data_IF_930574808515
#
_entry.id   IF_930574808515
#
_cell.length_a   1.000
_cell.length_b   1.000
_cell.length_c   1.000
_cell.angle_alpha   90.00
_cell.angle_beta   90.00
_cell.angle_gamma   90.00
#
_symmetry.space_group_name_H-M   'P 1'
#
loop_
_entity.id
_entity.type
_entity.pdbx_description
1 polymer ?
#
# COMPACT_ATOMS: atom_id res chain seq x y z
N UNK A 1 1.30 46.90 -62.09
CA UNK A 1 0.93 45.18 -61.76
C UNK A 1 1.44 45.01 -60.85
N UNK A 2 0.05 43.74 -59.76
CA UNK A 2 0.09 43.31 -58.31
C UNK A 2 0.53 41.99 -58.55
N UNK A 3 0.78 41.11 -58.22
CA UNK A 3 0.67 40.83 -56.51
C UNK A 3 1.82 40.60 -55.58
N UNK A 4 1.90 40.77 -54.25
CA UNK A 4 2.62 39.75 -53.46
C UNK A 4 0.86 39.35 -52.78
N UNK A 5 1.21 38.45 -52.67
CA UNK A 5 -0.12 37.16 -51.98
C UNK A 5 0.57 36.07 -50.77
N UNK A 6 0.33 35.74 -49.44
CA UNK A 6 0.38 35.13 -48.13
C UNK A 6 1.17 35.68 -46.86
N UNK A 7 0.34 36.81 -46.52
CA UNK A 7 0.14 37.21 -45.23
C UNK A 7 -0.97 37.43 -44.54
N UNK A 8 -2.26 36.81 -45.00
CA UNK A 8 -3.49 36.92 -43.93
C UNK A 8 -4.32 36.03 -44.30
N UNK A 9 -4.05 34.27 -44.46
CA UNK A 9 -4.61 33.22 -44.26
C UNK A 9 -4.42 32.74 -43.23
N UNK A 10 -3.57 33.25 -42.35
CA UNK A 10 -3.14 32.32 -41.37
C UNK A 10 -2.90 33.15 -39.67
N UNK A 11 -4.42 34.43 -39.57
CA UNK A 11 -4.84 34.58 -38.32
C UNK A 11 -6.27 34.77 -38.06
N UNK A 12 -6.70 34.40 -39.31
CA UNK A 12 -8.19 33.49 -39.08
C UNK A 12 -8.30 32.10 -38.38
N UNK A 13 -7.30 31.24 -37.77
CA UNK A 13 -7.13 29.91 -37.89
C UNK A 13 -6.93 29.54 -36.38
N UNK A 14 -6.56 31.23 -35.69
CA UNK A 14 -6.06 31.18 -34.12
C UNK A 14 -7.12 31.71 -33.19
N UNK A 15 -8.41 32.50 -33.80
CA UNK A 15 -9.38 32.92 -33.31
C UNK A 15 -11.10 31.99 -33.27
N UNK A 16 -10.94 30.68 -33.58
CA UNK A 16 -11.90 30.26 -33.92
C UNK A 16 -12.86 29.18 -32.47
N UNK A 17 -11.82 28.82 -32.02
CA UNK A 17 -11.66 27.57 -30.51
C UNK A 17 -11.90 28.02 -29.26
N UNK A 18 -12.14 29.55 -29.02
CA UNK A 18 -12.93 29.67 -27.95
C UNK A 18 -14.25 30.01 -27.93
N UNK A 19 -14.84 29.66 -27.92
CA UNK A 19 -16.20 29.85 -27.01
C UNK A 19 -17.14 28.62 -26.59
N UNK A 20 -18.23 28.33 -26.01
CA UNK A 20 -19.04 27.53 -25.68
C UNK A 20 -18.73 25.86 -25.87
N UNK A 21 -18.25 25.00 -24.48
CA UNK A 21 -19.65 24.95 -23.88
C UNK A 21 -19.57 25.77 -21.98
N UNK A 22 -19.61 26.72 -21.57
CA UNK A 22 -20.29 26.22 -19.98
C UNK A 22 -20.89 25.64 -19.65
N UNK A 23 -20.23 24.17 -19.54
CA UNK A 23 -20.59 23.59 -17.66
C UNK A 23 -20.45 23.85 -16.96
N UNK A 24 -21.69 24.42 -16.46
CA UNK A 24 -22.05 24.49 -14.90
C UNK A 24 -20.93 23.62 -14.15
N UNK A 25 -20.26 24.44 -13.11
CA UNK A 25 -19.93 23.29 -11.52
C UNK A 25 -20.74 22.69 -11.07
N UNK A 26 -20.89 21.39 -11.15
CA UNK A 26 -22.06 20.81 -9.98
C UNK A 26 -22.57 19.91 -11.14
N UNK A 27 -21.24 18.35 -11.41
CA UNK A 27 -21.84 17.54 -11.88
C UNK A 27 -20.70 16.05 -11.34
N UNK A 28 -21.26 16.04 -10.21
CA UNK A 28 -20.11 14.45 -9.12
C UNK A 28 -19.64 13.16 -10.14
N UNK A 29 -20.67 13.12 -11.36
CA UNK A 29 -20.47 12.03 -12.26
C UNK A 29 -19.76 11.49 -13.18
N UNK A 30 -19.34 13.26 -13.65
CA UNK A 30 -18.57 13.23 -14.69
C UNK A 30 -17.00 13.82 -15.12
N UNK A 31 -16.68 13.62 -13.50
CA UNK A 31 -15.13 14.00 -13.32
C UNK A 31 -14.36 13.18 -13.24
N UNK A 32 -14.53 11.69 -12.87
CA UNK A 32 -13.25 10.59 -13.13
C UNK A 32 -12.85 9.98 -14.38
N UNK A 33 -13.57 9.97 -15.17
CA UNK A 33 -13.18 9.15 -16.71
C UNK A 33 -11.84 10.13 -17.37
N UNK A 34 -12.26 11.58 -17.18
CA UNK A 34 -11.24 12.49 -17.89
C UNK A 34 -10.57 12.97 -17.04
N UNK A 35 -9.95 12.17 -15.82
CA UNK A 35 -8.95 12.07 -14.70
C UNK A 35 -7.63 11.37 -15.19
N UNK A 36 -8.09 9.77 -15.78
CA UNK A 36 -6.56 8.70 -15.80
C UNK A 36 -7.21 9.19 -17.61
N UNK A 37 -6.11 9.47 -17.93
CA UNK A 37 -5.65 8.87 -19.52
C UNK A 37 -4.96 7.75 -19.92
N UNK A 38 -5.36 7.72 -20.91
CA UNK A 38 -4.64 6.28 -21.96
C UNK A 38 -3.01 6.38 -21.70
N UNK A 39 -2.64 5.43 -21.42
CA UNK A 39 -0.94 5.08 -20.90
C UNK A 39 -0.62 4.49 -22.25
N UNK A 40 0.33 4.79 -22.57
CA UNK A 40 0.91 3.65 -23.72
C UNK A 40 1.42 2.03 -23.21
N UNK A 41 0.90 1.01 -23.78
CA UNK A 41 1.11 -0.14 -23.40
C UNK A 41 3.00 -0.69 -23.23
N UNK A 42 3.45 -0.90 -22.07
CA UNK A 42 5.23 -0.56 -22.43
C UNK A 42 5.49 -2.39 -21.68
N UNK A 43 6.34 -2.73 -22.39
CA UNK A 43 6.85 -4.36 -22.07
C UNK A 43 6.87 -4.40 -20.53
N UNK A 44 7.01 -3.76 -19.22
CA UNK A 44 6.91 -4.01 -17.95
C UNK A 44 5.62 -3.78 -17.25
N UNK A 45 4.27 -3.31 -18.47
CA UNK A 45 3.37 -3.01 -17.63
C UNK A 45 2.36 -4.28 -17.15
N UNK A 46 0.92 -4.42 -15.58
CA UNK A 46 0.77 -5.64 -15.33
C UNK A 46 -0.54 -5.41 -15.37
N UNK A 47 -1.30 -6.82 -15.72
CA UNK A 47 -2.55 -7.04 -16.11
C UNK A 47 -3.45 -6.56 -14.94
N UNK A 48 -4.61 -5.77 -14.18
CA UNK A 48 -5.19 -5.92 -13.72
C UNK A 48 -5.36 -6.95 -12.50
N UNK A 49 -5.42 -8.22 -12.95
CA UNK A 49 -5.16 -9.36 -12.33
C UNK A 49 -4.01 -9.78 -11.91
N UNK A 50 -2.96 -9.15 -12.42
CA UNK A 50 -1.57 -9.57 -11.48
C UNK A 50 -1.32 -8.34 -10.60
N UNK A 51 -1.85 -7.29 -10.61
CA UNK A 51 -1.94 -6.28 -9.93
C UNK A 51 -2.77 -6.50 -9.08
N UNK A 52 -4.18 -7.35 -9.10
CA UNK A 52 -5.49 -7.33 -7.78
C UNK A 52 -4.07 -8.88 -6.92
N UNK A 53 -3.72 -9.52 -7.49
CA UNK A 53 -2.57 -10.59 -6.87
C UNK A 53 -1.27 -9.88 -5.81
N UNK A 54 -1.12 -9.06 -6.75
CA UNK A 54 0.52 -8.04 -5.68
C UNK A 54 -0.36 -7.36 -4.63
N UNK A 55 -1.20 -6.48 -5.01
CA UNK A 55 -2.22 -5.96 -4.22
C UNK A 55 -2.66 -7.05 -2.90
N UNK A 56 -2.89 -7.67 -2.84
CA UNK A 56 -3.70 -8.88 -2.25
C UNK A 56 -2.37 -9.29 -1.24
N UNK A 57 -1.17 -10.08 -1.80
CA UNK A 57 -0.04 -9.83 -1.23
C UNK A 57 0.20 -9.17 -0.27
N UNK A 58 0.50 -7.92 -0.59
CA UNK A 58 0.97 -6.60 -0.02
C UNK A 58 0.27 -6.48 1.35
N UNK A 59 -1.31 -6.69 1.48
CA UNK A 59 -2.38 -6.10 1.96
C UNK A 59 -2.15 -7.28 3.08
N UNK A 60 -2.18 -8.32 2.62
CA UNK A 60 -2.24 -9.57 3.91
C UNK A 60 -0.78 -9.68 4.55
N UNK A 61 0.43 -9.49 4.35
CA UNK A 61 1.63 -9.36 4.97
C UNK A 61 1.41 -9.79 6.33
N UNK A 62 2.68 -9.83 7.17
CA UNK A 62 3.13 -10.54 8.04
C UNK A 62 1.81 -9.94 9.85
N UNK A 63 1.18 -8.89 9.62
CA UNK A 63 0.40 -8.27 10.48
C UNK A 63 -0.88 -9.34 10.60
N UNK A 64 -1.77 -9.80 9.16
CA UNK A 64 -2.59 -10.55 9.64
C UNK A 64 -2.66 -11.94 10.55
N UNK A 65 -1.30 -12.44 11.31
CA UNK A 65 -0.64 -13.34 11.87
C UNK A 65 -0.89 -12.72 13.18
N UNK A 66 -1.02 -11.48 13.89
CA UNK A 66 -1.32 -11.08 14.87
C UNK A 66 -2.60 -10.68 15.16
N UNK A 67 -3.72 -10.32 13.62
CA UNK A 67 -5.13 -10.71 13.86
C UNK A 67 -5.50 -11.26 15.19
N UNK A 68 -5.15 -12.58 15.20
CA UNK A 68 -5.60 -13.48 16.67
C UNK A 68 -5.31 -12.62 18.17
N UNK A 69 -4.41 -11.87 18.37
CA UNK A 69 -3.98 -11.22 19.20
C UNK A 69 -4.78 -9.69 19.54
N UNK A 70 -5.32 -9.42 18.43
CA UNK A 70 -5.89 -8.22 18.66
C UNK A 70 -7.51 -8.34 18.88
N UNK A 71 -7.78 -9.70 18.03
CA UNK A 71 -9.37 -9.71 18.47
C UNK A 71 -9.49 -10.82 20.30
N UNK A 72 -8.38 -10.53 20.41
CA UNK A 72 -8.20 -10.66 22.23
C UNK A 72 -8.59 -9.31 22.82
N UNK A 73 -8.21 -8.46 22.40
CA UNK A 73 -7.99 -7.14 22.74
C UNK A 73 -9.67 -6.80 22.74
N UNK A 74 -10.14 -6.89 21.99
CA UNK A 74 -11.42 -5.84 21.52
C UNK A 74 -12.73 -6.90 21.50
N UNK A 75 -12.30 -8.41 21.99
CA UNK A 75 -13.72 -8.97 21.45
C UNK A 75 -14.27 -9.39 20.64
N UNK A 76 -14.76 -10.71 19.79
CA UNK A 76 -15.16 -11.71 19.01
C UNK A 76 -15.54 -10.70 18.19
N UNK A 77 -17.17 -10.32 18.49
CA UNK A 77 -18.10 -8.99 18.04
C UNK A 77 -18.33 -8.11 17.69
N UNK A 78 -17.00 -7.40 18.86
CA UNK A 78 -16.96 -5.63 18.44
C UNK A 78 -15.27 -5.85 17.90
N UNK A 79 -14.62 -6.81 18.10
CA UNK A 79 -13.22 -6.87 17.17
C UNK A 79 -13.94 -6.63 15.56
N UNK A 80 -15.27 -7.61 15.32
CA UNK A 80 -15.54 -7.65 13.76
C UNK A 80 -15.99 -6.84 13.38
N UNK A 81 -17.19 -6.11 13.91
CA UNK A 81 -17.51 -4.85 13.80
C UNK A 81 -16.51 -3.91 13.58
N UNK A 82 -15.56 -3.28 14.19
CA UNK A 82 -14.39 -2.76 13.43
C UNK A 82 -13.59 -2.86 13.23
N UNK A 83 -12.90 -4.13 12.77
CA UNK A 83 -12.85 -4.78 11.77
C UNK A 83 -13.09 -3.92 10.19
N UNK A 84 -14.46 -4.43 10.18
CA UNK A 84 -15.12 -4.16 9.01
C UNK A 84 -14.73 -2.53 8.91
N UNK A 85 -15.02 -1.67 9.42
CA UNK A 85 -15.43 -0.42 9.94
C UNK A 85 -13.69 0.25 9.17
N UNK A 86 -12.63 -0.54 9.62
CA UNK A 86 -11.55 0.08 10.07
C UNK A 86 -10.91 -0.09 8.14
N UNK A 87 -11.22 -1.61 7.61
CA UNK A 87 -11.02 -1.73 5.89
C UNK A 87 -11.88 -0.66 5.33
N UNK A 88 -13.01 -0.29 5.51
CA UNK A 88 -13.79 0.69 4.81
C UNK A 88 -13.16 2.10 4.58
N UNK A 89 -12.72 2.39 6.19
CA UNK A 89 -11.81 3.87 6.00
C UNK A 89 -10.84 3.66 5.08
N UNK A 90 -9.86 2.44 5.03
CA UNK A 90 -8.49 2.15 4.29
C UNK A 90 -9.16 2.54 3.34
N UNK A 91 -9.93 1.06 2.79
CA UNK A 91 -10.09 1.28 1.24
C UNK A 91 -10.35 2.89 0.80
N UNK A 92 -11.54 3.76 1.58
CA UNK A 92 -11.60 4.72 1.16
C UNK A 92 -10.33 6.07 1.04
N UNK A 93 -9.69 5.79 2.02
CA UNK A 93 -8.14 6.42 2.18
C UNK A 93 -7.42 6.08 0.73
N UNK A 94 -7.50 4.97 0.55
CA UNK A 94 -6.51 4.22 -0.65
C UNK A 94 -7.16 5.11 -1.82
N UNK A 95 -8.50 5.14 -2.39
CA UNK A 95 -8.89 5.83 -2.93
C UNK A 95 -8.85 7.08 -3.40
N UNK A 96 -8.62 8.03 -2.10
CA UNK A 96 -8.44 9.07 -1.96
C UNK A 96 -7.06 9.31 -2.65
N UNK A 97 -5.98 8.97 -2.23
CA UNK A 97 -5.16 8.62 -2.57
C UNK A 97 -4.49 8.60 -3.84
N UNK A 98 -5.38 7.63 -4.36
CA UNK A 98 -5.29 7.92 -6.16
C UNK A 98 -5.66 9.00 -6.97
N UNK A 99 -6.70 9.01 -6.49
CA UNK A 99 -7.26 10.54 -6.90
C UNK A 99 -6.20 12.06 -6.91
N UNK A 100 -5.74 11.72 -5.56
CA UNK A 100 -4.74 12.76 -5.13
C UNK A 100 -3.73 12.89 -6.18
N UNK A 101 -2.87 11.73 -6.45
CA UNK A 101 -2.24 11.47 -7.52
C UNK A 101 -2.60 11.95 -8.58
N UNK A 102 -3.20 11.47 -9.34
CA UNK A 102 -4.02 12.05 -10.76
C UNK A 102 -4.18 13.84 -10.98
N UNK A 103 -4.69 14.18 -10.05
CA UNK A 103 -5.00 15.26 -9.54
C UNK A 103 -3.50 16.32 -9.62
N UNK A 104 -2.84 15.70 -8.51
CA UNK A 104 -1.36 17.01 -8.85
C UNK A 104 -0.55 16.02 -10.13
N UNK A 105 -0.78 14.53 -10.97
CA UNK A 105 -0.07 14.51 -12.14
C UNK A 105 -0.48 15.44 -13.47
N UNK A 106 -1.63 15.81 -13.14
CA UNK A 106 -2.42 16.90 -14.16
C UNK A 106 -1.65 18.38 -14.20
N UNK A 107 -1.80 18.64 -13.08
CA UNK A 107 -1.08 19.86 -12.47
C UNK A 107 0.00 20.34 -12.79
N UNK A 108 0.55 19.01 -12.82
CA UNK A 108 2.28 19.12 -12.81
C UNK A 108 2.80 18.66 -14.51
N UNK A 109 1.89 18.09 -15.71
CA UNK A 109 2.12 17.88 -16.40
C UNK A 109 2.77 16.30 -16.44
N UNK A 110 2.79 15.38 -15.54
CA UNK A 110 3.40 13.84 -14.98
C UNK A 110 2.94 13.02 -15.58
N UNK A 111 3.24 12.08 -16.28
CA UNK A 111 2.13 10.55 -16.61
C UNK A 111 2.22 10.07 -15.25
N UNK A 112 3.12 10.28 -14.45
CA UNK A 112 3.47 9.11 -13.32
C UNK A 112 4.05 9.76 -11.74
N UNK A 113 3.16 9.65 -10.67
CA UNK A 113 4.23 10.55 -9.64
C UNK A 113 4.16 9.14 -8.45
N UNK A 114 5.43 8.98 -8.00
CA UNK A 114 5.79 7.95 -6.86
C UNK A 114 4.75 8.79 -5.75
N UNK A 115 4.85 7.82 -4.79
CA UNK A 115 4.54 8.26 -3.38
C UNK A 115 5.00 9.28 -2.47
N UNK A 116 6.01 9.43 -2.65
CA UNK A 116 6.76 10.96 -2.08
C UNK A 116 6.67 12.01 -2.26
N UNK A 117 6.71 11.89 -4.08
CA UNK A 117 6.30 13.23 -5.04
C UNK A 117 4.52 13.58 -4.90
N UNK A 118 3.67 12.62 -4.75
CA UNK A 118 2.46 12.88 -4.52
C UNK A 118 2.02 13.50 -2.94
N UNK A 119 2.83 13.18 -2.06
CA UNK A 119 2.82 13.57 -1.06
C UNK A 119 3.30 15.24 -0.76
N UNK A 120 4.50 15.65 -1.28
CA UNK A 120 5.29 17.05 -1.90
C UNK A 120 3.92 17.98 -2.28
N UNK A 121 3.50 16.96 -3.79
CA UNK A 121 2.28 17.83 -4.35
C UNK A 121 0.82 18.37 -3.55
N UNK A 122 0.95 17.30 -2.42
CA UNK A 122 -0.35 17.65 -1.71
C UNK A 122 0.28 18.61 -0.54
N UNK A 123 1.33 18.69 -0.12
CA UNK A 123 1.60 20.16 0.67
C UNK A 123 2.06 21.09 0.24
N UNK A 124 2.36 21.46 -1.25
CA UNK A 124 2.61 22.61 -2.23
C UNK A 124 1.42 23.20 -2.47
N UNK A 125 0.14 22.29 -3.16
CA UNK A 125 -1.20 23.08 -3.63
C UNK A 125 -2.10 22.54 -2.22
N UNK A 126 -1.80 22.41 -1.12
CA UNK A 126 -2.81 22.28 -0.29
C UNK A 126 -3.39 24.16 0.21
N UNK A 127 -4.09 23.60 1.10
CA UNK A 127 -4.73 24.81 1.91
C UNK A 127 -3.46 25.64 2.54
N UNK A 128 -3.40 27.11 2.75
CA UNK A 128 -2.31 28.08 2.92
C UNK A 128 -1.66 27.65 4.48
N UNK A 129 -2.16 27.56 5.37
CA UNK A 129 -1.90 26.67 6.67
C UNK A 129 -1.12 25.91 6.71
N UNK A 130 -1.46 24.41 5.90
CA UNK A 130 -0.65 23.43 5.64
C UNK A 130 0.54 23.45 4.75
N UNK A 131 0.40 24.63 4.20
CA UNK A 131 2.07 24.88 2.78
C UNK A 131 3.24 25.58 3.97
N UNK A 132 2.83 26.21 5.00
CA UNK A 132 3.71 26.81 5.89
C UNK A 132 4.11 25.62 6.48
N UNK A 133 3.32 25.25 7.27
CA UNK A 133 3.71 24.04 7.99
C UNK A 133 3.97 22.83 7.67
N UNK A 134 3.59 22.37 6.21
CA UNK A 134 4.09 21.24 5.56
C UNK A 134 5.68 21.02 5.79
N UNK A 135 6.24 21.89 4.93
CA UNK A 135 7.94 22.10 5.15
C UNK A 135 8.30 21.58 6.71
N UNK A 136 7.89 21.95 7.52
CA UNK A 136 8.09 22.06 9.06
C UNK A 136 8.04 20.35 9.10
N UNK A 137 7.07 19.59 9.12
CA UNK A 137 6.52 17.81 8.84
C UNK A 137 7.69 17.19 8.21
N UNK A 138 8.26 17.93 7.40
CA UNK A 138 10.05 17.41 6.84
C UNK A 138 10.89 17.85 7.41
N UNK A 139 11.55 18.76 8.54
CA UNK A 139 12.39 18.35 9.49
C UNK A 139 11.84 17.78 10.95
N UNK A 140 10.59 17.99 11.13
CA UNK A 140 10.27 17.10 12.02
C UNK A 140 10.69 15.67 12.36
N UNK A 141 9.96 15.15 10.96
CA UNK A 141 9.87 13.85 10.30
C UNK A 141 11.36 13.14 10.68
N UNK A 142 12.77 13.91 10.25
CA UNK A 142 13.98 13.47 10.03
C UNK A 142 14.67 14.08 11.72
N UNK A 143 14.24 15.20 12.51
CA UNK A 143 15.01 15.29 13.29
C UNK A 143 14.08 14.43 14.49
N UNK A 144 12.94 13.71 14.72
CA UNK A 144 12.48 13.18 15.77
C UNK A 144 13.25 11.69 15.38
N UNK A 145 13.22 11.55 14.40
CA UNK A 145 14.34 9.74 14.14
C UNK A 145 15.95 10.53 14.57
N UNK A 146 16.05 11.26 15.12
CA UNK A 146 17.86 11.98 15.30
C UNK A 146 17.63 11.88 16.71
N UNK A 147 16.85 12.37 17.51
CA UNK A 147 17.02 12.81 18.80
C UNK A 147 16.78 11.35 20.17
N UNK A 148 17.79 10.29 19.97
CA UNK A 148 18.17 9.33 20.98
C UNK A 148 20.09 9.70 21.29
N UNK A 149 20.33 10.16 22.69
CA UNK A 149 21.80 10.51 22.88
C UNK A 149 22.67 9.27 23.06
N UNK A 150 22.03 8.33 21.98
CA UNK A 150 23.68 7.13 21.46
C UNK A 150 24.25 7.47 20.05
N UNK A 151 25.82 7.36 20.50
CA UNK A 151 26.58 7.12 19.50
C UNK A 151 26.02 7.16 17.33
N UNK A 152 24.95 8.15 16.65
CA UNK A 152 23.81 8.18 15.68
C UNK A 152 24.65 7.18 14.53
N UNK A 153 25.88 7.44 14.65
CA UNK A 153 26.85 6.21 13.62
C UNK A 153 26.42 4.56 14.08
N UNK A 154 26.22 4.62 14.82
CA UNK A 154 26.20 3.02 15.30
C UNK A 154 25.26 2.72 15.18
N UNK A 155 24.05 3.21 15.29
CA UNK A 155 22.36 2.67 14.40
C UNK A 155 22.06 2.63 13.14
N UNK A 156 23.36 4.38 12.76
CA UNK A 156 22.90 4.01 11.05
C UNK A 156 23.99 2.77 10.79
N UNK A 157 24.87 2.87 11.44
CA UNK A 157 25.92 1.49 10.63
C UNK A 157 25.19 -0.10 11.16
N UNK A 158 24.87 0.27 12.16
CA UNK A 158 24.23 -1.77 12.60
C UNK A 158 22.80 -1.62 11.42
N UNK A 159 22.21 -0.76 11.38
CA UNK A 159 21.42 -1.07 10.23
C UNK A 159 21.58 -0.97 8.83
N UNK A 160 22.21 0.04 8.75
CA UNK A 160 23.01 0.32 7.26
C UNK A 160 23.82 -1.00 6.86
N UNK A 161 24.40 -1.79 7.43
CA UNK A 161 24.99 -2.80 7.13
C UNK A 161 23.71 -3.86 6.25
N UNK A 162 23.44 -4.44 7.04
CA UNK A 162 22.38 -5.12 6.56
C UNK A 162 20.94 -4.79 5.48
N UNK A 163 21.12 -3.38 5.57
CA UNK A 163 20.35 -2.98 4.33
C UNK A 163 20.97 -2.33 3.18
N UNK A 164 22.11 -2.26 3.15
CA UNK A 164 22.98 -1.95 2.20
C UNK A 164 22.87 -3.99 1.22
N UNK A 165 23.62 -4.67 2.16
CA UNK A 165 23.19 -6.08 2.02
C UNK A 165 21.94 -6.67 1.37
N UNK A 166 20.84 -6.25 1.64
CA UNK A 166 19.46 -6.39 0.77
C UNK A 166 19.30 -5.46 -0.10
N UNK A 167 19.76 -4.36 -0.08
CA UNK A 167 19.71 -3.37 -1.23
C UNK A 167 20.77 -3.71 -2.62
N UNK A 168 21.94 -4.82 -2.39
CA UNK A 168 22.76 -4.55 -3.58
C UNK A 168 21.63 -5.90 -4.37
N UNK A 169 20.54 -6.13 -4.36
CA UNK A 169 20.00 -6.68 -5.49
C UNK A 169 19.21 -5.55 -6.33
N UNK A 170 20.05 -4.97 -7.69
CA UNK A 170 19.80 -4.15 -8.38
C UNK A 170 19.26 -4.63 -9.28
N UNK A 171 18.80 -5.91 -9.89
CA UNK A 171 18.06 -6.15 -10.56
C UNK A 171 16.43 -7.26 -9.95
N UNK A 172 16.19 -5.90 -10.37
CA UNK A 172 14.76 -6.24 -10.04
C UNK A 172 13.87 -7.96 -11.09
N UNK A 173 14.44 -7.97 -12.22
CA UNK A 173 14.47 -8.72 -13.34
C UNK A 173 15.21 -10.12 -12.66
N UNK A 174 15.59 -10.25 -12.23
CA UNK A 174 15.86 -11.85 -11.35
C UNK A 174 14.83 -12.37 -10.16
N UNK A 175 14.46 -10.80 -9.51
CA UNK A 175 13.79 -11.49 -8.31
C UNK A 175 12.27 -11.60 -8.37
N UNK A 176 11.75 -11.39 -10.03
CA UNK A 176 10.46 -12.12 -10.12
C UNK A 176 10.02 -13.00 -10.15
N UNK A 177 10.93 -14.31 -11.02
CA UNK A 177 10.20 -15.57 -11.03
C UNK A 177 10.35 -16.07 -9.16
N UNK A 178 11.57 -15.67 -8.61
CA UNK A 178 11.64 -15.57 -7.09
C UNK A 178 10.35 -15.54 -6.10
N UNK A 179 9.78 -13.76 -6.64
CA UNK A 179 8.69 -13.56 -5.70
C UNK A 179 7.75 -14.29 -6.02
N UNK A 180 7.14 -14.77 -7.36
CA UNK A 180 6.51 -15.44 -8.02
C UNK A 180 6.26 -16.98 -6.85
N UNK A 181 7.56 -17.56 -7.07
CA UNK A 181 7.31 -18.64 -5.91
C UNK A 181 7.01 -19.01 -4.55
N UNK A 182 7.47 -17.63 -4.25
CA UNK A 182 7.11 -17.15 -2.75
C UNK A 182 5.60 -16.56 -2.48
N UNK A 183 5.03 -16.04 -3.45
CA UNK A 183 3.64 -15.81 -3.50
C UNK A 183 3.02 -16.88 -3.68
N UNK A 184 3.15 -18.25 -4.31
CA UNK A 184 2.50 -19.40 -4.18
C UNK A 184 2.68 -19.73 -2.80
N UNK A 185 4.24 -20.33 -2.19
CA UNK A 185 4.34 -20.62 -1.05
C UNK A 185 3.79 -20.04 0.05
N UNK A 186 3.39 -18.63 -0.11
CA UNK A 186 2.94 -17.54 0.85
C UNK A 186 1.87 -17.98 1.11
N UNK A 187 0.75 -18.29 0.06
CA UNK A 187 -1.00 -18.46 -0.35
C UNK A 187 -0.89 -19.97 0.32
N UNK A 188 0.06 -20.43 -0.27
CA UNK A 188 -0.15 -22.01 0.56
C UNK A 188 0.09 -21.98 2.31
N UNK A 189 1.23 -21.24 3.06
CA UNK A 189 1.22 -21.27 4.15
C UNK A 189 -0.36 -21.10 4.82
N UNK A 190 -0.65 -19.60 4.47
CA UNK A 190 -1.36 -19.10 5.07
C UNK A 190 -2.61 -20.00 4.93
N UNK A 191 -2.86 -20.69 3.61
CA UNK A 191 -4.08 -21.87 4.14
C UNK A 191 -3.86 -22.99 5.20
N UNK A 192 -2.59 -23.29 5.30
CA UNK A 192 -2.21 -24.13 6.31
C UNK A 192 -2.54 -23.29 7.70
N UNK A 193 -2.43 -22.22 8.00
CA UNK A 193 -2.69 -21.58 9.14
C UNK A 193 -4.21 -21.42 9.30
N UNK A 194 -4.88 -21.28 8.20
CA UNK A 194 -6.30 -20.84 8.02
C UNK A 194 -7.24 -21.97 8.18
N UNK A 195 -6.83 -23.43 8.01
CA UNK A 195 -7.06 -25.12 7.64
C UNK A 195 -7.34 -25.14 9.56
N UNK A 196 -5.57 -25.06 9.98
CA UNK A 196 -5.65 -25.17 11.33
C UNK A 196 -6.07 -24.35 12.45
N UNK A 197 -6.68 -23.20 12.06
CA UNK A 197 -7.42 -22.70 13.38
C UNK A 197 -8.84 -22.64 13.10
N UNK A 198 -9.40 -23.81 11.81
CA UNK A 198 -10.62 -23.67 11.77
C UNK A 198 -10.97 -25.37 12.22
N UNK A 199 -10.08 -26.09 12.34
CA UNK A 199 -9.95 -27.36 12.78
C UNK A 199 -9.83 -27.50 14.07
N UNK A 200 -9.04 -26.38 14.93
CA UNK A 200 -9.08 -26.55 16.50
C UNK A 200 -9.78 -25.62 16.76
N UNK A 201 -11.13 -25.18 16.85
CA UNK A 201 -12.35 -24.14 17.33
C UNK A 201 -12.54 -24.48 19.38
N UNK A 202 -12.55 -23.92 20.04
CA UNK A 202 -13.28 -23.97 20.71
C UNK A 202 -14.94 -23.93 20.78
N UNK A 203 -15.42 -23.40 21.91
CA UNK A 203 -16.26 -23.10 21.79
C UNK A 203 -16.86 -21.47 21.79
N UNK A 204 -17.59 -20.90 21.21
CA UNK A 204 -18.08 -19.84 21.42
C UNK A 204 -18.42 -18.89 22.72
N UNK A 205 -18.77 -19.26 23.99
CA UNK A 205 -19.04 -18.78 25.06
C UNK A 205 -17.02 -18.97 26.02
N UNK A 206 -16.21 -19.65 25.21
CA UNK A 206 -15.19 -19.79 26.15
C UNK A 206 -14.21 -18.71 25.50
N UNK A 207 -14.80 -17.58 24.90
CA UNK A 207 -14.07 -16.04 24.42
C UNK A 207 -15.53 -14.94 24.84
N UNK A 208 -14.55 -14.16 25.32
CA UNK A 208 -15.47 -12.75 25.20
C UNK A 208 -15.69 -12.36 24.10
N UNK A 209 -17.32 -12.22 24.16
CA UNK A 209 -17.87 -11.76 22.97
C UNK A 209 -17.76 -9.90 22.96
N UNK A 210 -17.62 -9.19 24.30
CA UNK A 210 -16.91 -7.46 23.81
C UNK A 210 -16.23 -7.62 24.56
N UNK A 211 -15.00 -6.84 24.36
CA UNK A 211 -13.67 -6.69 24.85
C UNK A 211 -13.95 -5.60 25.86
N UNK A 212 -12.90 -5.22 26.59
CA UNK A 212 -12.58 -3.79 27.07
C UNK A 212 -12.06 -2.59 26.60
N UNK A 213 -13.08 -1.23 26.89
CA UNK A 213 -12.43 0.07 26.09
C UNK A 213 -11.29 0.13 26.06
N UNK A 214 -10.10 0.14 27.55
CA UNK A 214 -9.02 0.75 27.50
C UNK A 214 -8.16 -0.28 26.32
N UNK A 215 -8.01 -1.55 26.07
CA UNK A 215 -7.77 -2.47 25.10
C UNK A 215 -7.44 -2.00 23.88
N UNK A 216 -8.88 -1.03 23.71
CA UNK A 216 -9.52 -0.61 22.15
C UNK A 216 -7.93 -0.28 21.16
N UNK A 217 -7.25 0.64 21.85
CA UNK A 217 -6.29 0.85 21.52
C UNK A 217 -5.17 0.28 20.64
N UNK A 218 -4.66 -0.92 21.56
CA UNK A 218 -3.92 -2.25 21.20
C UNK A 218 -4.81 -2.61 19.91
N UNK A 219 -5.81 -3.00 20.22
CA UNK A 219 -6.31 -3.43 18.77
C UNK A 219 -6.48 -2.80 17.27
N UNK A 220 -6.63 -0.92 17.58
CA UNK A 220 -6.71 -0.46 16.29
C UNK A 220 -5.44 -0.49 16.34
N UNK A 221 -4.22 -0.37 16.65
CA UNK A 221 -2.41 -0.65 16.92
C UNK A 221 -2.49 -1.42 15.96
N UNK A 222 -2.66 -2.51 16.41
CA UNK A 222 -2.25 -4.21 15.53
C UNK A 222 -3.34 -4.30 14.35
N UNK A 223 -4.29 -3.88 14.06
CA UNK A 223 -5.36 -3.90 12.99
C UNK A 223 -4.60 -2.98 11.96
N UNK A 224 -4.52 -1.74 12.49
CA UNK A 224 -3.63 -0.53 11.04
C UNK A 224 -2.58 -1.30 10.94
N UNK A 225 -1.37 -1.75 11.87
CA UNK A 225 0.22 -2.81 11.58
C UNK A 225 -0.66 -4.06 10.30
N UNK A 226 -1.75 -4.71 10.36
CA UNK A 226 -2.41 -5.75 9.40
C UNK A 226 -2.92 -4.61 8.27
N UNK A 227 -3.26 -3.73 8.11
CA UNK A 227 -3.67 -3.33 6.75
C UNK A 227 -2.16 -2.48 6.46
N UNK A 228 -1.05 -2.79 6.72
CA UNK A 228 0.06 -2.25 5.84
C UNK A 228 0.15 -2.74 4.24
N UNK A 229 0.41 -1.79 3.72
CA UNK A 229 0.87 -2.09 2.11
C UNK A 229 0.57 -0.55 1.41
N UNK A 230 -0.29 0.66 2.15
CA UNK A 230 -0.68 1.61 1.39
C UNK A 230 0.18 2.54 0.91
N UNK A 231 1.73 1.87 1.08
CA UNK A 231 2.73 2.67 0.07
C UNK A 231 3.11 2.04 -1.05
N UNK A 232 2.84 1.28 -1.58
CA UNK A 232 2.65 0.28 -2.36
C UNK A 232 1.93 0.63 -3.54
N UNK A 233 0.34 1.14 -3.27
CA UNK A 233 -0.72 1.33 -4.22
C UNK A 233 -0.45 2.08 -5.40
N UNK A 234 0.43 3.03 -4.98
CA UNK A 234 0.57 4.04 -6.04
C UNK A 234 2.09 3.40 -6.83
N UNK A 235 2.61 3.04 -6.58
CA UNK A 235 3.80 2.17 -7.73
C UNK A 235 3.00 0.93 -8.14
N UNK A 236 2.04 0.58 -7.32
CA UNK A 236 1.24 -0.98 -8.83
C UNK A 236 0.37 -0.20 -9.34
N UNK A 237 -0.37 0.69 -9.33
CA UNK A 237 -1.11 1.20 -10.05
C UNK A 237 -0.02 2.03 -11.07
N UNK A 238 0.62 2.52 -11.45
CA UNK A 238 1.95 3.32 -12.22
C UNK A 238 2.04 2.25 -12.82
N UNK A 239 1.96 0.81 -12.43
CA UNK A 239 2.42 -0.06 -13.46
C UNK A 239 1.37 -0.50 -14.25
N UNK A 240 0.13 -0.47 -14.13
CA UNK A 240 -0.85 -0.94 -14.14
C UNK A 240 -1.17 -0.33 -16.24
N UNK A 241 -1.65 -1.55 -17.07
CA UNK A 241 -2.24 -1.02 -18.23
C UNK A 241 -3.52 -0.26 -18.44
N UNK A 242 -4.47 -0.38 -17.26
CA UNK A 242 -5.65 0.08 -17.29
C UNK A 242 -5.96 0.77 -15.54
N UNK A 243 -5.54 2.04 -15.71
CA UNK A 243 -5.27 2.66 -14.25
C UNK A 243 -6.53 2.99 -13.47
N UNK A 244 -7.90 3.40 -14.60
CA UNK A 244 -9.28 3.42 -14.28
C UNK A 244 -9.75 2.13 -13.37
N UNK A 245 -8.81 0.99 -14.06
CA UNK A 245 -10.01 0.15 -13.83
C UNK A 245 -9.47 -0.55 -11.73
N UNK A 246 -8.56 0.18 -11.39
CA UNK A 246 -7.67 0.62 -9.70
C UNK A 246 -9.04 0.84 -9.07
N UNK A 247 -9.68 2.04 -9.10
CA UNK A 247 -10.61 2.43 -8.25
C UNK A 247 -12.05 2.36 -9.15
N UNK A 248 -12.31 1.40 -9.79
CA UNK A 248 -13.36 1.73 -10.03
C UNK A 248 -14.51 0.73 -9.25
N UNK A 249 -15.28 0.52 -9.12
CA UNK A 249 -16.26 0.24 -7.94
C UNK A 249 -16.24 -1.26 -8.01
N UNK A 250 -15.90 -1.96 -9.22
CA UNK A 250 -15.86 -3.70 -8.96
C UNK A 250 -13.86 -3.49 -9.57
N UNK A 251 -13.28 -2.39 -9.38
CA UNK A 251 -12.11 -2.59 -9.30
C UNK A 251 -10.96 -3.34 -8.95
N UNK A 252 -9.76 -3.28 -9.28
CA UNK A 252 -8.59 -4.21 -8.42
C UNK A 252 -8.53 -3.48 -6.99
N UNK A 253 -9.02 -2.33 -6.62
CA UNK A 253 -8.51 -2.26 -5.23
C UNK A 253 -10.31 -2.69 -4.29
N UNK A 254 -10.89 -2.52 -4.40
CA UNK A 254 -12.51 -2.92 -3.90
C UNK A 254 -12.26 -4.70 -4.01
N UNK A 255 -11.69 -4.90 -4.91
CA UNK A 255 -11.85 -6.50 -4.62
C UNK A 255 -10.64 -7.19 -3.88
N UNK A 256 -9.86 -6.40 -3.80
CA UNK A 256 -8.29 -6.93 -2.93
C UNK A 256 -9.03 -6.45 -1.70
N UNK A 257 -9.77 -5.21 -1.52
CA UNK A 257 -9.58 -5.33 0.01
C UNK A 257 -11.34 -6.40 0.63
N UNK A 258 -12.17 -6.28 -0.48
CA UNK A 258 -12.89 -7.14 0.25
C UNK A 258 -12.06 -8.52 0.48
N UNK A 259 -11.67 -9.24 -0.47
CA UNK A 259 -10.60 -10.76 0.06
C UNK A 259 -10.07 -10.36 1.24
N UNK A 260 -8.98 -9.58 1.16
CA UNK A 260 -8.35 -9.34 2.85
C UNK A 260 -8.69 -9.02 3.88
N UNK A 261 -10.38 -8.33 3.37
CA UNK A 261 -11.19 -8.27 4.81
C UNK A 261 -11.87 -9.80 5.65
N UNK A 262 -12.27 -10.47 4.51
CA UNK A 262 -13.03 -11.94 4.54
C UNK A 262 -11.39 -12.09 5.44
N UNK A 263 -10.34 -12.85 4.39
CA UNK A 263 -9.30 -13.29 5.58
C UNK A 263 -9.09 -12.90 6.51
N UNK A 264 -9.03 -11.64 6.46
CA UNK A 264 -8.29 -10.94 8.22
C UNK A 264 -9.65 -11.27 9.01
N UNK A 265 -11.06 -11.07 8.72
CA UNK A 265 -12.47 -11.47 9.39
C UNK A 265 -12.15 -13.29 9.62
N UNK A 266 -11.90 -13.92 8.88
CA UNK A 266 -11.52 -15.60 9.38
C UNK A 266 -10.37 -15.69 10.15
N UNK A 267 -9.00 -15.58 9.71
CA UNK A 267 -8.35 -15.38 10.65
C UNK A 267 -8.44 -14.73 12.33
N UNK A 268 -8.99 -13.51 12.64
CA UNK A 268 -8.88 -12.50 13.33
C UNK A 268 -9.90 -13.38 14.32
N UNK A 269 -11.43 -14.27 13.48
CA UNK A 269 -12.25 -14.43 14.57
C UNK A 269 -11.88 -15.61 15.03
N UNK A 270 -11.60 -17.09 14.21
CA UNK A 270 -11.57 -18.37 14.15
C UNK A 270 -9.91 -18.62 15.39
N UNK A 271 -9.01 -17.51 14.47
CA UNK A 271 -7.96 -17.83 15.48
C UNK A 271 -7.84 -17.28 16.55
N UNK A 272 -8.71 -16.06 17.70
CA UNK A 272 -9.17 -16.60 18.62
C UNK A 272 -9.78 -17.25 19.46
N UNK A 273 -11.08 -17.57 18.54
CA UNK A 273 -11.33 -18.67 19.32
C UNK A 273 -11.22 -20.17 19.28
N UNK A 274 -9.85 -20.43 18.19
CA UNK A 274 -9.38 -21.82 18.52
C UNK A 274 -7.97 -21.30 20.08
N UNK A 275 -7.34 -20.16 19.81
CA UNK A 275 -6.25 -19.96 20.86
C UNK A 275 -6.75 -19.21 22.32
N UNK A 276 -7.95 -18.40 22.38
CA UNK A 276 -8.83 -17.77 23.50
C UNK A 276 -7.00 -17.20 24.29
N UNK A 277 -7.12 -17.35 25.37
CA UNK A 277 -6.49 -16.66 26.11
C UNK A 277 -4.58 -16.65 26.02
N UNK A 278 -4.49 -17.98 25.60
CA UNK A 278 -3.00 -17.77 25.32
C UNK A 278 -2.19 -17.67 23.84
N UNK A 279 -3.33 -17.01 22.90
CA UNK A 279 -2.78 -16.23 22.00
C UNK A 279 -1.16 -15.20 22.03
N UNK A 280 -0.52 -16.34 21.45
CA UNK A 280 1.06 -15.40 21.64
C UNK A 280 1.32 -14.17 20.25
N UNK A 281 1.73 -13.39 20.49
CA UNK A 281 1.86 -12.14 19.51
C UNK A 281 1.60 -12.66 17.71
N UNK A 282 2.15 -13.56 17.60
CA UNK A 282 1.65 -13.85 16.10
C UNK A 282 1.19 -15.75 16.26
N UNK A 283 0.15 -15.93 15.29
CA UNK A 283 -0.42 -16.84 15.12
C UNK A 283 0.24 -18.33 15.25
N UNK A 284 1.54 -18.38 14.24
CA UNK A 284 2.66 -18.94 13.76
C UNK A 284 3.70 -19.19 15.45
N UNK A 285 3.54 -18.83 16.28
CA UNK A 285 3.84 -19.03 17.63
C UNK A 285 3.07 -20.13 18.72
N UNK A 286 1.99 -20.29 18.05
CA UNK A 286 0.65 -21.14 19.07
C UNK A 286 0.70 -22.29 18.07
N UNK A 287 1.46 -22.22 17.01
CA UNK A 287 1.02 -23.98 15.89
C UNK A 287 2.18 -25.22 16.44
N UNK A 288 1.97 -25.96 16.76
CA UNK A 288 1.96 -27.22 17.73
C UNK A 288 3.40 -27.59 16.99
N UNK A 289 4.95 -28.09 17.82
CA UNK A 289 6.00 -27.97 17.19
C UNK A 289 6.24 -29.03 16.80
N UNK A 290 5.39 -29.79 15.87
CA UNK A 290 5.84 -30.58 15.09
C UNK A 290 6.62 -30.69 13.81
N UNK A 291 7.29 -31.20 13.30
CA UNK A 291 8.01 -31.17 11.90
C UNK A 291 7.18 -30.47 10.84
N UNK A 292 6.11 -30.38 10.21
CA UNK A 292 5.30 -30.33 10.07
C UNK A 292 5.27 -28.67 9.85
N UNK A 293 4.53 -28.37 10.78
CA UNK A 293 4.71 -26.50 11.65
C UNK A 293 5.81 -25.66 11.74
N UNK A 294 6.70 -26.93 11.67
CA UNK A 294 7.78 -26.04 11.79
C UNK A 294 8.81 -25.94 10.13
N UNK A 295 8.54 -26.79 9.43
CA UNK A 295 8.72 -26.51 7.62
C UNK A 295 7.31 -25.15 7.33
N UNK A 296 6.78 -25.06 7.68
CA UNK A 296 5.85 -24.15 7.14
C UNK A 296 6.04 -23.14 8.32
N UNK A 297 6.68 -22.52 9.10
CA UNK A 297 6.94 -21.66 10.14
C UNK A 297 8.39 -20.93 9.33
N UNK A 298 9.71 -21.87 8.76
CA UNK A 298 10.65 -21.69 8.34
C UNK A 298 10.20 -20.71 6.61
N UNK A 299 9.20 -21.43 5.95
CA UNK A 299 8.77 -21.88 4.68
C UNK A 299 8.32 -19.92 4.88
N UNK A 300 7.39 -19.76 5.70
CA UNK A 300 6.88 -18.43 5.86
C UNK A 300 8.06 -17.01 6.21
N UNK A 301 8.84 -17.45 7.31
CA UNK A 301 9.97 -16.66 7.71
C UNK A 301 10.75 -16.34 6.33
N UNK A 302 11.54 -17.56 5.05
CA UNK A 302 11.68 -17.16 3.85
C UNK A 302 11.24 -16.57 2.96
N UNK A 303 9.49 -16.41 3.14
CA UNK A 303 8.81 -15.91 2.14
C UNK A 303 8.88 -14.50 2.19
N UNK A 304 8.25 -13.65 3.66
CA UNK A 304 9.05 -12.57 4.16
C UNK A 304 10.16 -12.22 4.30
N UNK A 305 11.04 -12.30 4.11
CA UNK A 305 12.52 -12.32 4.01
C UNK A 305 12.50 -11.66 2.18
N UNK A 306 12.18 -12.53 1.42
CA UNK A 306 12.21 -11.85 -0.41
C UNK A 306 10.98 -11.03 -0.53
N UNK A 307 10.48 -10.58 0.78
CA UNK A 307 9.52 -9.32 0.77
C UNK A 307 10.07 -8.33 0.88
N UNK A 308 10.78 -7.96 1.49
CA UNK A 308 11.94 -6.59 2.06
C UNK A 308 12.14 -6.17 0.98
N UNK A 309 12.94 -6.69 0.00
CA UNK A 309 13.57 -5.87 -1.51
C UNK A 309 12.46 -5.19 -1.69
N UNK A 310 10.61 -5.94 -1.93
CA UNK A 310 9.81 -5.05 -2.08
C UNK A 310 9.29 -3.55 -1.74
N UNK A 311 9.40 -4.19 -0.45
CA UNK A 311 9.11 -3.06 0.86
C UNK A 311 10.10 -1.63 0.78
N UNK A 312 11.26 -2.18 0.47
CA UNK A 312 12.58 -1.33 0.01
C UNK A 312 12.60 -0.36 -1.06
N UNK A 313 11.96 -0.79 -1.85
CA UNK A 313 11.73 0.08 -2.91
C UNK A 313 11.64 0.94 -3.32
N UNK A 314 10.26 1.32 -2.66
CA UNK A 314 9.85 2.84 -2.18
C UNK A 314 10.91 3.88 -1.80
N UNK A 315 11.61 3.70 -0.73
CA UNK A 315 12.77 4.04 -0.25
C UNK A 315 13.66 4.44 -1.52
N UNK A 316 14.43 2.96 -1.86
CA UNK A 316 15.53 2.75 -2.13
C UNK A 316 15.57 4.07 -3.95
N UNK A 317 14.39 3.78 -4.13
CA UNK A 317 14.19 4.87 -5.47
C UNK A 317 14.41 6.20 -4.81
N UNK A 318 13.74 6.36 -3.96
CA UNK A 318 14.18 7.83 -3.22
C UNK A 318 15.42 8.00 -3.39
N UNK A 319 16.51 7.14 -2.70
CA UNK A 319 17.59 7.38 -2.47
C UNK A 319 18.60 7.11 -3.73
N UNK A 320 18.27 6.37 -4.35
CA UNK A 320 18.86 6.33 -6.50
C UNK A 320 18.93 7.84 -6.60
N UNK A 321 17.39 8.34 -6.66
CA UNK A 321 17.00 9.62 -7.55
C UNK A 321 17.99 10.75 -6.71
N UNK A 322 18.25 10.74 -5.36
CA UNK A 322 19.20 11.64 -5.11
C UNK A 322 20.23 11.56 -5.60
N UNK A 323 20.77 10.31 -5.15
CA UNK A 323 22.20 10.16 -5.58
C UNK A 323 22.82 10.32 -7.12
N UNK A 324 22.05 10.41 -7.88
CA UNK A 324 22.06 10.48 -9.66
C UNK A 324 22.14 11.73 -9.54
N UNK A 325 21.38 12.65 -8.75
CA UNK A 325 21.56 14.35 -9.34
C UNK A 325 22.87 14.69 -8.32
N UNK A 326 23.38 14.01 -7.51
CA UNK A 326 24.60 14.34 -6.93
C UNK A 326 26.37 14.09 -7.75
N UNK A 327 26.08 12.78 -8.49
CA UNK A 327 26.79 12.44 -9.41
C UNK A 327 26.54 12.74 -10.75
N UNK A 328 27.60 13.26 -11.22
CA UNK A 328 27.50 13.97 -12.32
C UNK A 328 28.13 12.77 -13.76
N UNK A 329 26.93 12.81 -14.55
CA UNK A 329 27.07 11.58 -15.46
C UNK A 329 28.87 11.59 -16.23
N UNK A 330 29.64 10.70 -15.87
CA UNK A 330 30.84 11.34 -17.16
C UNK A 330 30.55 10.29 -18.11
#
# INVERSE_FOLDING_TARGET
MPPSRNRVETESAFSATSRSSSSTIDDPLISTENIFGERPHTATSISPEQALIHLIKVMLGTGMLSLPLAFKHSGLWLGLFFLAIICVVCTYCCRQLVLCSHYICRRKGQDRLDFANVMRGAVEYGPPWIREYGYFSKQLFFDETSSIHISQAGWIALLLIPILGLCTIRQLKVLAPLALIANCVYIFAVGVVIEYLITHLNPVDSVPAVGRLQDLPLFFGTVMFAFEGVAVILPIENQMDQPHHFISSNGVLNTASLLVLAVYCTTGFYGYLALGNSVKDTVTLNLPPTIFYQTIKIMFVGCILVSYPLQFYVPMERVEKWISRKIPEE
#
